data_IF_944662677008
#
_entry.id   IF_944662677008
#
_cell.length_a   1.000
_cell.length_b   1.000
_cell.length_c   1.000
_cell.angle_alpha   90.00
_cell.angle_beta   90.00
_cell.angle_gamma   90.00
#
_symmetry.space_group_name_H-M   'P 1'
#
loop_
_entity.id
_entity.type
_entity.pdbx_description
1 polymer ?
#
# COMPACT_ATOMS: atom_id res chain seq x y z
N UNK A 1 84.85 -19.21 -21.19
CA UNK A 1 83.94 -19.63 -21.19
C UNK A 1 82.61 -17.98 -21.39
N UNK A 2 82.37 -18.67 -22.27
CA UNK A 2 81.39 -17.08 -22.92
C UNK A 2 80.00 -17.49 -22.25
N UNK A 3 79.53 -16.42 -21.61
CA UNK A 3 78.34 -16.40 -21.36
C UNK A 3 77.08 -15.25 -21.75
N UNK A 4 76.23 -15.60 -22.86
CA UNK A 4 75.43 -15.41 -23.52
C UNK A 4 74.43 -14.55 -22.44
N UNK A 5 74.31 -13.38 -22.58
CA UNK A 5 73.45 -12.80 -22.07
C UNK A 5 71.52 -12.34 -23.58
N UNK A 6 70.80 -12.99 -23.06
CA UNK A 6 69.84 -13.05 -23.61
C UNK A 6 68.70 -11.85 -22.93
N UNK A 7 68.39 -10.56 -23.63
CA UNK A 7 67.28 -9.64 -23.63
C UNK A 7 66.11 -10.23 -24.06
N UNK A 8 65.39 -10.34 -22.87
CA UNK A 8 63.82 -10.33 -23.22
C UNK A 8 62.86 -8.97 -23.36
N UNK A 9 62.83 -8.57 -23.95
CA UNK A 9 61.80 -6.93 -24.32
C UNK A 9 60.25 -8.01 -23.90
N UNK A 10 59.74 -7.29 -23.15
CA UNK A 10 58.28 -7.64 -22.53
C UNK A 10 57.63 -6.20 -23.85
N UNK A 11 56.64 -6.85 -24.68
CA UNK A 11 55.74 -5.71 -25.29
C UNK A 11 54.71 -5.56 -24.46
N UNK A 12 54.19 -4.56 -23.71
CA UNK A 12 53.21 -4.03 -22.62
C UNK A 12 52.02 -3.77 -24.02
N UNK A 13 51.27 -4.64 -24.57
CA UNK A 13 49.90 -4.23 -25.12
C UNK A 13 49.03 -4.00 -24.57
N UNK A 14 49.26 -2.39 -24.22
CA UNK A 14 47.64 -1.33 -24.01
C UNK A 14 46.44 -1.70 -24.63
N UNK A 15 45.91 -2.80 -23.67
CA UNK A 15 44.13 -2.83 -24.32
C UNK A 15 43.56 -1.68 -23.66
N UNK A 16 43.59 -0.53 -24.29
CA UNK A 16 42.55 0.05 -24.27
C UNK A 16 41.09 -0.06 -23.92
N UNK A 17 40.85 -0.60 -23.10
CA UNK A 17 39.31 -1.11 -22.59
C UNK A 17 37.78 0.32 -23.15
N UNK A 18 37.75 0.56 -24.03
CA UNK A 18 36.11 1.51 -24.39
C UNK A 18 35.25 0.69 -23.89
N UNK A 19 34.77 2.09 -22.44
CA UNK A 19 33.59 1.39 -22.05
C UNK A 19 32.23 1.69 -22.66
N UNK A 20 31.42 0.28 -22.30
CA UNK A 20 30.47 -0.42 -23.51
C UNK A 20 28.95 1.16 -23.63
N UNK A 21 29.48 1.15 -24.43
CA UNK A 21 28.42 2.58 -25.39
C UNK A 21 26.90 1.88 -25.06
N UNK A 22 26.11 2.54 -23.37
CA UNK A 22 24.82 2.51 -23.23
C UNK A 22 23.70 2.72 -24.47
N UNK A 23 23.38 1.67 -25.22
CA UNK A 23 22.63 1.76 -25.68
C UNK A 23 20.99 1.79 -25.06
N UNK A 24 20.90 3.43 -24.42
CA UNK A 24 19.75 3.70 -23.55
C UNK A 24 18.52 4.00 -25.68
N UNK A 25 18.15 3.04 -25.33
CA UNK A 25 17.04 3.30 -26.74
C UNK A 25 15.81 4.56 -25.71
N UNK A 26 15.68 5.32 -26.59
CA UNK A 26 14.68 6.42 -26.08
C UNK A 26 13.82 5.68 -26.08
N UNK A 27 13.13 5.74 -24.12
CA UNK A 27 11.48 5.37 -24.48
C UNK A 27 10.87 6.13 -25.49
N UNK A 28 9.72 5.61 -26.05
CA UNK A 28 8.70 6.05 -27.06
C UNK A 28 8.10 7.34 -26.05
N UNK A 29 8.19 8.61 -26.09
CA UNK A 29 7.40 9.54 -25.54
C UNK A 29 6.04 9.72 -25.61
N UNK A 30 5.29 8.47 -24.88
CA UNK A 30 4.35 8.87 -25.75
C UNK A 30 3.10 10.06 -24.81
N UNK A 31 3.84 11.13 -25.83
CA UNK A 31 2.84 12.15 -25.44
C UNK A 31 0.76 12.15 -25.30
N UNK A 32 0.08 12.10 -23.63
CA UNK A 32 -0.75 11.73 -23.75
C UNK A 32 -1.50 12.87 -24.86
N UNK A 33 -2.54 12.04 -25.52
CA UNK A 33 -3.04 13.04 -25.85
C UNK A 33 -4.23 13.48 -25.78
N UNK A 34 -4.42 14.92 -25.69
CA UNK A 34 -5.07 15.65 -24.73
C UNK A 34 -6.65 15.50 -24.61
N UNK A 35 -7.31 14.89 -23.53
CA UNK A 35 -8.62 14.80 -23.05
C UNK A 35 -9.26 15.94 -23.60
N UNK A 36 -10.22 16.06 -24.23
CA UNK A 36 -11.01 17.71 -24.19
C UNK A 36 -11.34 17.28 -23.09
N UNK A 37 -10.91 18.08 -22.09
CA UNK A 37 -11.61 18.66 -20.40
C UNK A 37 -12.57 19.53 -21.15
N UNK A 38 -14.29 18.91 -20.28
CA UNK A 38 -15.58 19.30 -21.01
C UNK A 38 -15.55 20.46 -19.86
N UNK A 39 -16.00 20.98 -19.98
CA UNK A 39 -15.96 22.45 -18.73
C UNK A 39 -17.40 21.63 -17.59
N UNK A 40 -17.36 21.52 -16.50
CA UNK A 40 -17.65 20.91 -15.43
C UNK A 40 -18.37 22.17 -14.73
N UNK A 41 -19.29 22.24 -15.94
CA UNK A 41 -20.07 23.04 -15.84
C UNK A 41 -21.64 22.95 -14.04
N UNK A 42 -21.01 23.22 -12.97
CA UNK A 42 -21.98 22.99 -12.13
C UNK A 42 -21.64 21.94 -10.83
N UNK A 43 -20.28 21.72 -11.04
CA UNK A 43 -20.00 20.42 -10.05
C UNK A 43 -20.10 21.29 -8.80
N UNK A 44 -20.71 20.41 -8.03
CA UNK A 44 -20.62 20.92 -6.26
C UNK A 44 -19.16 21.29 -5.62
N UNK A 45 -19.06 21.93 -4.84
CA UNK A 45 -17.80 21.96 -4.48
C UNK A 45 -17.27 20.53 -3.61
N UNK A 46 -15.92 20.67 -3.70
CA UNK A 46 -15.88 19.14 -2.55
C UNK A 46 -15.58 19.92 -1.57
N UNK A 47 -16.01 19.38 -0.67
CA UNK A 47 -15.88 19.81 0.63
C UNK A 47 -15.79 18.85 1.56
N UNK A 48 -14.30 18.13 1.37
CA UNK A 48 -13.70 16.60 1.77
C UNK A 48 -12.92 16.74 3.11
N UNK A 49 -13.21 15.30 3.69
CA UNK A 49 -12.16 14.76 4.90
C UNK A 49 -11.41 13.50 4.99
N UNK A 50 -10.83 13.39 5.12
CA UNK A 50 -9.33 12.06 5.21
C UNK A 50 -9.88 11.77 6.64
N UNK A 51 -9.73 10.16 6.63
CA UNK A 51 -10.38 9.10 7.45
C UNK A 51 -9.36 7.75 7.93
N UNK A 52 -8.82 8.05 8.75
CA UNK A 52 -7.41 7.48 8.92
C UNK A 52 -7.87 6.24 9.72
N UNK A 53 -7.33 5.06 8.93
CA UNK A 53 -7.59 3.89 9.74
C UNK A 53 -6.54 3.37 10.75
N UNK A 54 -5.01 3.52 9.96
CA UNK A 54 -3.74 3.02 10.71
C UNK A 54 -4.03 3.29 11.76
N UNK A 55 -3.22 2.74 12.49
CA UNK A 55 -3.09 3.08 14.12
C UNK A 55 -4.39 3.85 14.54
N UNK A 56 -5.17 2.89 13.98
CA UNK A 56 -6.97 3.04 14.49
C UNK A 56 -7.49 4.59 15.23
N UNK A 57 -6.48 5.63 14.12
CA UNK A 57 -6.68 6.91 14.85
C UNK A 57 -7.90 8.20 14.42
N UNK A 58 -8.81 7.66 13.22
CA UNK A 58 -9.79 8.01 13.39
C UNK A 58 -11.22 6.62 13.42
N UNK A 59 -10.83 5.61 13.29
CA UNK A 59 -11.52 4.81 13.07
C UNK A 59 -11.09 3.13 12.23
N UNK A 60 -11.27 1.85 13.24
CA UNK A 60 -12.42 1.72 14.25
C UNK A 60 -11.65 1.96 15.70
N UNK A 61 -13.26 2.68 16.46
CA UNK A 61 -12.20 2.50 18.00
C UNK A 61 -11.56 1.63 18.63
N UNK A 62 -11.03 1.88 19.23
CA UNK A 62 -9.42 0.79 19.46
C UNK A 62 -10.31 -0.11 20.59
N UNK A 63 -11.83 0.33 21.64
CA UNK A 63 -12.00 -0.45 22.08
C UNK A 63 -12.65 -1.42 21.94
N UNK A 64 -13.25 -1.31 20.65
CA UNK A 64 -14.38 -2.41 19.89
C UNK A 64 -13.13 -3.92 19.53
N UNK A 65 -11.82 -3.29 18.86
CA UNK A 65 -11.01 -4.68 18.93
C UNK A 65 -11.18 -5.85 20.07
N UNK A 66 -11.07 -5.38 20.99
CA UNK A 66 -10.67 -6.52 22.33
C UNK A 66 -12.25 -6.72 22.84
N UNK A 67 -13.27 -6.58 21.87
CA UNK A 67 -14.55 -7.09 22.41
C UNK A 67 -15.17 -8.28 21.74
N UNK A 68 -16.26 -9.02 22.15
CA UNK A 68 -16.79 -10.54 21.21
C UNK A 68 -16.85 -9.60 20.18
N UNK A 69 -17.27 -10.90 18.88
CA UNK A 69 -17.10 -10.58 18.01
C UNK A 69 -18.27 -9.46 17.23
N UNK A 70 -19.43 -10.08 17.90
CA UNK A 70 -20.61 -9.22 17.66
C UNK A 70 -20.79 -8.27 18.27
N UNK A 71 -20.16 -7.54 19.26
CA UNK A 71 -20.13 -6.38 20.08
C UNK A 71 -18.86 -5.30 19.11
N UNK A 72 -17.82 -6.21 18.75
CA UNK A 72 -17.07 -5.36 17.60
C UNK A 72 -17.34 -4.97 16.70
N UNK A 73 -18.15 -5.69 15.89
CA UNK A 73 -19.28 -5.55 14.82
C UNK A 73 -19.89 -4.33 14.95
N UNK A 74 -20.69 -4.31 15.74
CA UNK A 74 -21.82 -3.15 16.19
C UNK A 74 -21.33 -2.08 17.06
N UNK A 75 -19.65 -1.98 17.64
CA UNK A 75 -19.29 -0.83 18.15
C UNK A 75 -18.73 -0.07 16.72
N UNK A 76 -18.08 -0.87 15.72
CA UNK A 76 -17.36 -0.31 14.60
C UNK A 76 -18.68 0.32 13.71
N UNK A 77 -19.47 -0.09 13.63
CA UNK A 77 -20.65 0.27 12.45
C UNK A 77 -20.55 1.35 13.16
N UNK A 78 -21.63 1.22 14.29
CA UNK A 78 -22.59 2.48 15.10
C UNK A 78 -21.10 4.12 15.00
N UNK A 79 -19.84 3.55 15.50
CA UNK A 79 -18.99 4.50 15.50
C UNK A 79 -18.86 4.87 14.12
N UNK A 80 -18.81 4.55 12.93
CA UNK A 80 -18.88 5.19 11.68
C UNK A 80 -20.36 5.55 11.45
N UNK A 81 -21.05 5.25 11.44
CA UNK A 81 -22.44 6.14 11.14
C UNK A 81 -22.37 7.06 12.03
N UNK A 82 -22.19 7.30 13.19
CA UNK A 82 -21.72 8.55 14.06
C UNK A 82 -20.85 9.43 13.79
N UNK A 83 -19.93 9.43 13.01
CA UNK A 83 -19.14 9.81 12.08
C UNK A 83 -19.79 10.03 10.90
N UNK A 84 -20.19 9.69 10.18
CA UNK A 84 -20.76 9.83 8.75
C UNK A 84 -21.97 11.11 9.12
N UNK A 85 -23.03 11.13 10.14
CA UNK A 85 -23.82 11.59 10.69
C UNK A 85 -23.39 13.18 10.99
N UNK A 86 -21.98 12.97 11.87
CA UNK A 86 -21.57 14.49 11.60
C UNK A 86 -21.18 14.90 10.91
N UNK A 87 -20.46 14.16 10.26
CA UNK A 87 -19.71 14.58 8.85
C UNK A 87 -20.88 15.46 7.96
N UNK A 88 -21.81 14.58 7.73
CA UNK A 88 -22.81 15.38 6.97
C UNK A 88 -23.50 16.25 7.57
N UNK A 89 -23.77 16.97 9.03
CA UNK A 89 -24.22 18.08 9.52
C UNK A 89 -23.42 19.17 9.55
N UNK A 90 -21.70 19.06 9.45
CA UNK A 90 -20.91 19.95 8.77
C UNK A 90 -20.81 20.52 7.69
N UNK A 91 -21.88 19.96 6.84
CA UNK A 91 -21.89 20.30 4.95
C UNK A 91 -20.82 19.38 4.52
N UNK A 92 -19.83 18.33 4.85
CA UNK A 92 -18.89 17.39 4.24
C UNK A 92 -19.43 16.72 2.91
N UNK A 93 -19.32 16.82 1.78
CA UNK A 93 -19.58 15.94 0.69
C UNK A 93 -18.72 14.65 0.44
N UNK A 94 -17.49 14.85 0.85
CA UNK A 94 -16.40 13.70 0.33
C UNK A 94 -15.21 13.09 1.56
N UNK A 95 -15.58 11.88 1.14
CA UNK A 95 -14.62 11.52 2.84
C UNK A 95 -13.72 10.40 1.75
N UNK A 96 -11.93 10.85 2.15
CA UNK A 96 -11.04 10.00 1.36
C UNK A 96 -10.95 8.78 2.34
N UNK A 97 -11.19 7.57 2.59
CA UNK A 97 -11.07 6.55 3.53
C UNK A 97 -9.93 5.68 3.11
N UNK A 98 -9.22 5.39 4.25
CA UNK A 98 -8.23 4.54 4.11
C UNK A 98 -8.31 3.21 4.24
N UNK A 99 -8.50 2.53 3.17
CA UNK A 99 -8.99 1.09 2.77
C UNK A 99 -7.95 -0.02 2.83
N UNK A 100 -6.81 0.69 2.37
CA UNK A 100 -5.29 0.44 2.41
C UNK A 100 -4.25 0.98 3.56
N UNK A 101 -4.49 0.44 4.59
CA UNK A 101 -3.07 1.44 5.55
C UNK A 101 -1.71 1.05 5.46
N UNK A 102 -1.91 -0.35 4.88
CA UNK A 102 -0.36 -1.22 5.05
C UNK A 102 -0.86 -2.43 3.73
N UNK A 103 -0.04 -3.27 3.99
CA UNK A 103 -0.13 -4.43 3.53
C UNK A 103 -1.25 -5.54 2.99
N UNK A 104 -2.28 -4.85 4.11
CA UNK A 104 -3.51 -5.34 4.49
C UNK A 104 -4.58 -4.59 3.93
N UNK A 105 -5.78 -5.21 3.93
CA UNK A 105 -6.88 -4.80 3.55
C UNK A 105 -7.95 -4.64 4.21
N UNK A 106 -9.10 -3.28 4.19
CA UNK A 106 -10.29 -3.57 4.82
C UNK A 106 -11.92 -3.52 4.11
N UNK A 107 -10.83 -4.44 2.92
CA UNK A 107 -12.31 -5.11 1.70
C UNK A 107 -12.44 -7.10 1.87
N UNK A 108 -13.23 -7.39 1.07
CA UNK A 108 -12.76 -8.85 1.11
C UNK A 108 -11.68 -8.81 -0.39
N UNK A 109 -10.65 -8.65 -0.18
CA UNK A 109 -9.70 -8.99 -1.27
C UNK A 109 -9.45 -10.62 -1.23
N UNK A 110 -8.78 -10.76 -2.86
CA UNK A 110 -8.45 -11.79 -3.25
C UNK A 110 -7.00 -12.23 -2.89
N UNK A 111 -6.24 -11.16 -2.82
CA UNK A 111 -4.72 -10.73 -2.78
C UNK A 111 -3.98 -10.43 -1.14
N UNK A 112 -5.11 -9.13 -0.63
CA UNK A 112 -4.40 -8.64 0.75
C UNK A 112 -5.18 -9.55 1.88
N UNK A 113 -4.85 -9.75 2.78
CA UNK A 113 -4.95 -10.53 3.79
C UNK A 113 -6.27 -9.50 4.94
N UNK A 114 -6.62 -9.48 5.62
CA UNK A 114 -7.51 -8.43 6.78
C UNK A 114 -6.67 -7.80 7.24
N UNK A 115 -7.15 -6.83 6.97
CA UNK A 115 -6.43 -5.64 8.50
C UNK A 115 -6.72 -5.81 9.99
N UNK A 116 -5.41 -6.02 10.58
CA UNK A 116 -4.93 -5.69 12.42
C UNK A 116 -6.05 -5.09 12.56
N UNK A 117 -6.04 -3.98 12.16
CA UNK A 117 -6.58 -2.52 12.51
C UNK A 117 -8.33 -2.96 13.29
N UNK A 118 -8.93 -3.98 12.00
CA UNK A 118 -10.35 -4.55 12.50
C UNK A 118 -10.76 -5.21 13.51
N UNK A 119 -9.34 -6.40 13.61
CA UNK A 119 -9.47 -7.03 14.70
C UNK A 119 -8.15 -7.25 16.07
N UNK A 120 -7.35 -6.89 15.64
CA UNK A 120 -5.70 -6.83 16.28
C UNK A 120 -5.26 -8.09 15.70
N UNK A 121 -5.54 -8.87 14.82
CA UNK A 121 -4.84 -9.43 14.28
C UNK A 121 -4.45 -9.68 12.68
N UNK A 122 -3.59 -9.88 11.94
CA UNK A 122 -3.73 -9.72 10.57
C UNK A 122 -4.49 -10.85 10.27
N UNK A 123 -4.98 -10.87 8.62
CA UNK A 123 -5.77 -12.05 8.38
C UNK A 123 -6.78 -12.54 9.20
N UNK A 124 -7.19 -11.70 10.11
CA UNK A 124 -8.81 -12.51 10.70
C UNK A 124 -9.75 -11.29 10.29
N UNK A 125 -11.17 -12.28 9.62
CA UNK A 125 -11.60 -11.94 8.96
C UNK A 125 -12.85 -11.33 9.99
N UNK A 126 -13.36 -9.69 9.76
CA UNK A 126 -13.59 -9.01 10.77
C UNK A 126 -14.98 -9.29 10.79
N UNK A 127 -15.69 -10.26 10.31
CA UNK A 127 -17.46 -10.81 10.27
C UNK A 127 -18.10 -9.99 9.13
N UNK A 128 -17.85 -9.14 8.70
CA UNK A 128 -18.49 -8.14 7.74
C UNK A 128 -17.47 -7.11 6.59
N UNK A 129 -17.67 -6.66 5.49
CA UNK A 129 -17.23 -6.28 4.80
C UNK A 129 -16.43 -4.54 5.20
N UNK A 130 -16.38 -3.50 5.88
CA UNK A 130 -15.97 -2.53 6.48
C UNK A 130 -15.80 -1.28 5.18
N UNK A 131 -15.76 -1.74 3.99
CA UNK A 131 -15.61 -1.07 3.13
C UNK A 131 -16.89 -1.19 2.21
N UNK A 132 -17.20 -2.26 2.37
CA UNK A 132 -18.96 -2.07 1.86
C UNK A 132 -19.81 -1.35 3.02
N UNK A 133 -19.74 -1.37 4.06
CA UNK A 133 -20.21 -0.39 4.91
C UNK A 133 -20.03 0.73 4.75
N UNK A 134 -19.17 1.29 5.30
CA UNK A 134 -18.74 2.75 4.57
C UNK A 134 -19.62 3.26 3.85
N UNK A 135 -19.42 2.64 1.62
CA UNK A 135 -20.12 2.87 1.31
C UNK A 135 -21.60 3.26 1.44
N UNK A 136 -22.10 1.93 1.65
CA UNK A 136 -23.42 1.59 1.82
C UNK A 136 -24.14 3.30 3.11
N UNK A 137 -23.34 3.05 3.74
CA UNK A 137 -23.57 4.34 5.03
C UNK A 137 -23.19 5.90 4.19
N UNK A 138 -22.21 5.87 3.83
CA UNK A 138 -21.65 7.56 2.77
C UNK A 138 -22.88 7.62 1.93
N UNK A 139 -23.00 6.76 1.46
CA UNK A 139 -23.89 7.03 0.31
C UNK A 139 -25.58 7.42 0.65
N UNK A 140 -26.04 6.92 1.29
CA UNK A 140 -27.63 6.84 2.28
C UNK A 140 -27.60 8.65 2.59
N UNK A 141 -26.14 9.11 2.97
CA UNK A 141 -26.14 10.34 3.12
C UNK A 141 -25.04 11.37 2.53
N UNK A 142 -25.14 11.27 1.29
CA UNK A 142 -25.18 12.05 -0.62
C UNK A 142 -23.81 11.98 0.01
N UNK A 143 -22.87 11.61 0.75
CA UNK A 143 -21.17 11.83 0.43
C UNK A 143 -20.47 10.78 -0.32
N UNK A 144 -19.84 11.45 -1.02
CA UNK A 144 -18.69 10.26 -2.10
C UNK A 144 -17.76 10.09 -1.03
N UNK A 145 -17.64 8.75 -1.54
CA UNK A 145 -16.05 8.06 -1.04
C UNK A 145 -14.70 7.50 -1.76
N UNK A 146 -13.89 7.85 -1.79
CA UNK A 146 -12.50 8.13 -2.25
C UNK A 146 -11.51 7.48 -1.34
N UNK A 147 -11.19 6.16 -2.22
CA UNK A 147 -10.72 5.31 -1.53
C UNK A 147 -8.94 5.31 -1.67
N UNK A 148 -8.55 5.66 -0.06
CA UNK A 148 -7.56 6.05 0.11
C UNK A 148 -6.24 4.55 0.22
N UNK A 149 -5.62 4.90 -0.57
CA UNK A 149 -4.57 3.13 -0.57
C UNK A 149 -3.26 3.89 -0.17
N UNK A 150 -2.15 3.17 1.17
CA UNK A 150 -0.85 3.52 0.85
C UNK A 150 -0.18 2.20 0.25
N UNK A 151 0.08 2.38 -1.22
CA UNK A 151 -0.05 1.07 -1.84
C UNK A 151 1.86 0.78 -1.62
N UNK A 152 2.70 1.18 -0.77
CA UNK A 152 4.10 0.40 -0.79
C UNK A 152 4.42 0.05 0.33
N UNK A 153 3.32 0.49 1.46
CA UNK A 153 3.53 0.39 2.25
C UNK A 153 3.19 -1.14 3.01
N UNK A 154 4.42 -1.87 3.50
CA UNK A 154 3.67 -3.49 3.82
C UNK A 154 3.57 -3.54 5.52
N UNK A 155 4.18 -2.80 6.36
CA UNK A 155 3.57 -3.02 7.62
C UNK A 155 3.86 -1.07 8.04
N UNK A 156 3.58 -0.76 9.36
CA UNK A 156 3.09 -0.13 10.19
C UNK A 156 4.38 -0.13 11.36
N UNK A 157 4.72 -1.29 11.26
CA UNK A 157 6.28 -1.31 12.41
C UNK A 157 7.23 -2.61 11.93
N UNK A 158 8.38 -2.88 12.41
CA UNK A 158 9.21 -4.12 12.14
C UNK A 158 9.48 -4.52 13.50
N UNK A 159 8.46 -5.01 14.66
CA UNK A 159 8.81 -5.43 15.45
C UNK A 159 8.41 -7.32 15.50
N UNK A 160 9.35 -7.76 16.18
CA UNK A 160 9.43 -9.59 15.84
C UNK A 160 8.18 -9.59 16.19
N UNK A 161 7.23 -9.22 16.75
CA UNK A 161 5.27 -9.71 16.37
C UNK A 161 4.94 -9.59 15.22
N UNK A 162 5.36 -8.06 14.91
CA UNK A 162 4.53 -8.05 13.15
C UNK A 162 5.15 -9.04 12.24
N UNK A 163 6.66 -9.52 12.51
CA UNK A 163 7.37 -10.13 11.49
C UNK A 163 6.37 -11.71 11.57
N UNK A 164 6.43 -11.83 12.93
CA UNK A 164 5.72 -13.28 13.04
C UNK A 164 4.13 -13.57 12.29
N UNK A 165 3.50 -12.45 12.78
CA UNK A 165 2.17 -12.19 11.88
C UNK A 165 2.31 -12.05 10.48
N UNK A 166 3.15 -11.62 9.64
CA UNK A 166 2.70 -11.38 8.86
C UNK A 166 3.20 -12.84 8.27
N UNK A 167 4.43 -13.51 8.64
CA UNK A 167 4.76 -15.01 8.79
C UNK A 167 3.64 -15.91 8.74
N UNK A 168 2.41 -15.38 9.42
CA UNK A 168 1.70 -16.52 9.35
C UNK A 168 0.31 -16.51 8.66
N UNK A 169 0.59 -15.23 7.94
CA UNK A 169 -0.61 -14.91 7.04
C UNK A 169 -0.44 -15.63 5.60
N UNK A 170 0.25 -16.51 5.40
CA UNK A 170 1.08 -17.55 4.30
C UNK A 170 0.04 -18.71 4.40
N UNK A 171 -0.66 -19.14 5.32
CA UNK A 171 -1.81 -20.36 5.56
C UNK A 171 -3.28 -19.55 5.43
N UNK A 172 -3.26 -18.39 5.57
CA UNK A 172 -4.79 -17.62 5.64
C UNK A 172 -4.58 -16.73 4.02
N UNK A 173 -3.59 -16.28 3.61
CA UNK A 173 -3.47 -15.55 2.00
C UNK A 173 -2.29 -16.14 1.59
N UNK A 174 -2.04 -17.39 0.45
CA UNK A 174 -0.59 -17.35 0.06
C UNK A 174 -0.11 -16.34 -0.79
N UNK A 175 -1.15 -15.08 -1.08
CA UNK A 175 -0.90 -14.45 -2.25
C UNK A 175 -0.66 -12.95 -1.64
N UNK A 176 -0.09 -13.47 -0.10
CA UNK A 176 0.48 -12.01 0.52
C UNK A 176 2.03 -11.85 -0.09
N UNK A 177 2.33 -10.47 -0.37
CA UNK A 177 3.73 -10.08 -0.94
C UNK A 177 4.64 -10.30 0.55
N UNK A 178 4.93 -10.61 2.00
CA UNK A 178 5.48 -10.42 2.64
C UNK A 178 5.78 -11.90 2.57
N UNK A 179 5.38 -12.85 2.40
CA UNK A 179 5.40 -14.12 2.18
C UNK A 179 6.35 -14.50 0.91
N UNK A 180 5.37 -14.09 -0.36
CA UNK A 180 5.82 -14.54 -1.60
C UNK A 180 7.53 -13.73 -2.17
N UNK A 181 7.70 -12.52 -1.85
CA UNK A 181 8.15 -12.00 -2.27
C UNK A 181 8.91 -10.95 -1.51
N UNK A 182 9.51 -11.39 -0.98
CA UNK A 182 10.57 -10.76 0.43
C UNK A 182 11.61 -9.66 -0.03
N UNK A 183 12.21 -10.33 -1.56
CA UNK A 183 13.27 -9.88 -1.81
C UNK A 183 12.83 -8.53 -2.44
N UNK A 184 11.71 -8.02 -2.56
CA UNK A 184 11.04 -6.74 -2.72
C UNK A 184 10.62 -5.87 -1.66
N UNK A 185 10.79 -6.48 -0.69
CA UNK A 185 10.86 -5.56 1.07
C UNK A 185 12.14 -4.77 1.19
N UNK A 186 12.14 -3.31 1.35
CA UNK A 186 12.99 -3.01 1.92
C UNK A 186 12.86 -2.46 3.56
N UNK A 187 13.57 -2.11 4.66
CA UNK A 187 13.27 -1.50 5.87
C UNK A 187 13.43 0.35 5.29
N UNK A 188 12.35 0.89 5.45
CA UNK A 188 12.10 2.36 5.68
C UNK A 188 11.87 3.14 7.04
N UNK A 189 13.01 3.33 7.82
CA UNK A 189 12.71 3.93 9.10
C UNK A 189 12.10 2.35 10.17
N UNK A 190 11.12 3.03 10.64
CA UNK A 190 10.36 1.70 11.65
C UNK A 190 9.00 0.92 10.77
N UNK A 191 9.35 0.99 9.21
CA UNK A 191 8.39 0.11 8.87
C UNK A 191 9.02 -1.14 7.31
N UNK A 192 8.48 -1.95 7.33
CA UNK A 192 8.52 -2.18 5.94
C UNK A 192 7.98 -1.57 4.89
N UNK A 193 7.95 -1.69 3.20
CA UNK A 193 7.45 -0.92 2.11
C UNK A 193 8.11 -2.24 1.34
N UNK A 194 7.74 -2.18 0.02
CA UNK A 194 8.20 -2.34 -1.59
C UNK A 194 8.65 -0.92 -2.02
N UNK A 195 9.71 -2.19 -2.47
CA UNK A 195 10.90 -1.20 -3.32
C UNK A 195 10.63 -0.65 -4.53
N UNK A 196 10.15 0.42 -5.09
CA UNK A 196 9.60 1.43 -5.99
C UNK A 196 10.41 0.86 -7.37
N UNK A 197 11.70 0.91 -7.18
CA UNK A 197 12.94 0.35 -8.26
C UNK A 197 12.97 -0.75 -9.16
N UNK A 198 11.94 -1.81 -8.38
CA UNK A 198 11.76 -3.21 -8.55
C UNK A 198 10.44 -3.29 -9.54
N UNK A 199 10.11 -3.42 -10.85
CA UNK A 199 9.50 -3.28 -11.80
C UNK A 199 8.19 -4.52 -11.37
N UNK A 200 8.21 -5.49 -10.89
CA UNK A 200 7.04 -6.66 -10.56
C UNK A 200 6.83 -6.33 -9.58
N UNK A 201 7.15 -5.72 -8.31
CA UNK A 201 6.51 -5.11 -7.08
C UNK A 201 5.73 -3.57 -8.13
N UNK A 202 6.11 -3.08 -8.76
CA UNK A 202 5.01 -2.12 -9.24
C UNK A 202 3.84 -2.35 -9.81
N UNK A 203 3.99 -3.89 -10.46
CA UNK A 203 3.06 -4.13 -11.61
C UNK A 203 2.56 -5.13 -10.89
N UNK A 204 2.64 -5.66 -9.45
CA UNK A 204 1.55 -6.01 -8.39
C UNK A 204 1.17 -5.42 -7.44
N UNK A 205 1.10 -3.48 -7.43
CA UNK A 205 0.37 -3.11 -6.86
C UNK A 205 -0.81 -2.60 -7.92
#
# INVERSE_FOLDING_TARGET
>A
KSAALLASALLLASCSSEPPKSLVTPLPTVTPKPHPVQPVVNAEPVRGVWLTTVSRLDWPPIASVNASPANRISQQQKALTDKLDKLKSLGINTVFFQVKPDGTALWRSKILPWSDMMTGKIGEDPGYDPLQFMLDEAHKRGIKVHAWFNPYRVSTNVKPSTVTELNNTLSLHPASVFVLHRDWIRTAGDRFVLDPGIPDARDWI
#
